data_IF_905910286049
#
_entry.id   IF_905910286049
#
_cell.length_a   1.000
_cell.length_b   1.000
_cell.length_c   1.000
_cell.angle_alpha   90.00
_cell.angle_beta   90.00
_cell.angle_gamma   90.00
#
_symmetry.space_group_name_H-M   'P 1'
#
loop_
_entity.id
_entity.type
_entity.pdbx_description
1 polymer ?
#
# COMPACT_ATOMS: atom_id res chain seq x y z
N UNK A 1 -20.43 47.03 -17.09
CA UNK A 1 -20.82 47.44 -15.61
C UNK A 1 -19.47 47.40 -15.19
N UNK A 2 -18.52 47.90 -14.69
CA UNK A 2 -17.42 47.81 -13.97
C UNK A 2 -17.48 48.29 -12.17
N UNK A 3 -16.89 47.88 -12.25
CA UNK A 3 -16.35 48.73 -10.63
C UNK A 3 -16.45 47.78 -9.29
N UNK A 4 -15.43 47.34 -8.33
CA UNK A 4 -14.65 48.64 -7.25
C UNK A 4 -13.35 48.50 -7.23
N UNK A 5 -12.22 49.51 -7.43
CA UNK A 5 -10.80 49.78 -7.11
C UNK A 5 -10.81 49.97 -5.45
N UNK A 6 -9.04 50.07 -5.40
CA UNK A 6 -8.97 50.08 -4.09
C UNK A 6 -7.10 50.86 -4.29
N UNK A 7 -6.79 51.79 -4.34
CA UNK A 7 -5.53 51.97 -4.83
C UNK A 7 -4.84 52.62 -3.20
N UNK A 8 -3.54 52.42 -2.72
CA UNK A 8 -2.81 53.35 -1.84
C UNK A 8 -1.42 52.88 -1.89
N UNK A 9 -0.41 53.33 -2.16
CA UNK A 9 0.16 55.21 -2.34
C UNK A 9 1.34 55.35 -2.91
N UNK A 10 1.30 56.44 -3.94
CA UNK A 10 2.39 56.86 -4.55
C UNK A 10 3.23 57.86 -3.47
N UNK A 11 4.80 57.53 -3.27
CA UNK A 11 5.23 58.43 -2.61
C UNK A 11 6.37 59.64 -3.57
N UNK A 12 5.59 60.71 -3.45
CA UNK A 12 6.31 61.82 -4.51
C UNK A 12 7.70 61.95 -4.65
N UNK A 13 8.23 61.97 -5.74
CA UNK A 13 10.15 62.06 -5.71
C UNK A 13 9.70 63.63 -6.34
N UNK A 14 9.80 64.64 -6.01
CA UNK A 14 10.20 66.05 -6.40
C UNK A 14 11.85 65.89 -6.59
N UNK A 15 12.19 66.37 -7.92
CA UNK A 15 13.77 66.68 -8.05
C UNK A 15 13.90 68.62 -8.19
N UNK A 16 14.77 68.27 -7.45
CA UNK A 16 15.50 69.50 -7.44
C UNK A 16 17.03 69.77 -7.03
N UNK A 17 17.91 70.34 -8.18
CA UNK A 17 19.34 70.10 -8.31
C UNK A 17 20.27 70.67 -7.31
N UNK A 18 21.24 69.35 -6.77
CA UNK A 18 22.24 69.73 -5.80
C UNK A 18 22.73 68.65 -5.01
N UNK A 19 24.04 68.24 -5.53
CA UNK A 19 25.28 67.63 -4.82
C UNK A 19 24.93 66.28 -5.03
N UNK A 20 26.15 65.58 -6.40
CA UNK A 20 26.53 64.32 -6.25
C UNK A 20 26.77 63.81 -4.59
N UNK A 21 25.63 62.76 -4.78
CA UNK A 21 26.06 61.77 -3.46
C UNK A 21 26.41 60.48 -2.87
N UNK A 22 27.45 59.99 -3.08
CA UNK A 22 28.04 58.82 -3.21
C UNK A 22 26.99 58.16 -1.83
N UNK A 23 25.87 57.57 -1.99
CA UNK A 23 25.77 56.63 -0.86
C UNK A 23 26.27 55.09 -1.00
N UNK A 24 27.03 54.33 -0.02
CA UNK A 24 27.17 53.34 0.68
C UNK A 24 25.52 52.88 1.31
N UNK A 25 24.99 52.19 0.80
CA UNK A 25 23.94 51.79 1.00
C UNK A 25 24.54 50.38 2.30
N UNK A 26 24.38 50.45 2.82
CA UNK A 26 24.39 48.41 3.95
C UNK A 26 22.68 48.57 4.05
N UNK A 27 22.41 47.22 3.46
CA UNK A 27 21.46 46.62 3.55
C UNK A 27 21.27 45.61 4.36
N UNK A 28 20.80 45.93 5.39
CA UNK A 28 20.22 44.91 6.26
C UNK A 28 19.40 43.74 5.81
N UNK A 29 19.85 42.65 5.86
CA UNK A 29 19.35 41.43 5.58
C UNK A 29 17.89 41.41 6.83
N UNK A 30 16.37 41.65 5.90
CA UNK A 30 15.33 41.26 6.98
C UNK A 30 14.92 40.02 6.37
N UNK A 31 15.52 38.83 7.14
CA UNK A 31 14.90 37.05 6.92
C UNK A 31 13.44 37.62 7.33
N UNK A 32 12.39 37.63 6.43
CA UNK A 32 11.38 36.87 6.25
C UNK A 32 11.39 35.36 7.03
N UNK A 33 11.40 35.29 8.23
CA UNK A 33 10.99 33.68 8.52
C UNK A 33 9.70 33.56 8.30
N UNK A 34 9.61 32.52 7.49
CA UNK A 34 8.79 31.25 7.17
C UNK A 34 8.79 30.66 8.27
N UNK A 35 7.27 31.03 8.87
CA UNK A 35 6.82 29.90 9.55
C UNK A 35 6.16 29.03 9.16
N UNK A 36 6.97 28.38 9.09
CA UNK A 36 6.41 26.37 8.62
C UNK A 36 6.26 25.95 9.83
N UNK A 37 5.03 26.05 10.42
CA UNK A 37 4.62 25.11 11.34
C UNK A 37 5.35 23.43 10.76
N UNK A 38 6.45 22.94 11.23
CA UNK A 38 6.50 21.37 10.66
C UNK A 38 5.32 20.62 11.59
N UNK A 39 4.19 20.63 10.63
CA UNK A 39 3.72 18.99 10.11
C UNK A 39 4.51 18.10 9.56
N UNK A 40 5.34 17.57 10.62
CA UNK A 40 5.55 15.99 10.12
C UNK A 40 4.78 15.34 9.30
N UNK A 41 4.05 16.12 8.06
CA UNK A 41 3.85 15.14 6.85
C UNK A 41 4.51 14.27 6.62
N UNK A 42 4.92 13.04 7.45
CA UNK A 42 5.80 11.87 6.96
C UNK A 42 5.08 11.13 5.90
N UNK A 43 4.56 11.41 4.87
CA UNK A 43 3.89 10.73 3.89
C UNK A 43 5.26 10.12 2.50
N UNK A 44 6.02 9.29 3.30
CA UNK A 44 6.97 8.85 1.95
C UNK A 44 6.93 7.41 2.18
N UNK A 45 6.51 6.87 1.61
CA UNK A 45 6.68 5.78 1.12
C UNK A 45 7.69 6.37 -0.11
N UNK A 46 8.79 6.36 -0.16
CA UNK A 46 9.73 7.85 -1.36
C UNK A 46 9.41 7.18 -2.22
N UNK A 47 8.10 7.82 -3.15
CA UNK A 47 7.69 7.46 -4.51
C UNK A 47 8.52 7.91 -4.97
N UNK A 48 9.06 7.72 -6.49
CA UNK A 48 9.94 8.39 -7.53
C UNK A 48 9.20 7.87 -9.15
N UNK A 49 8.53 8.03 -9.06
CA UNK A 49 8.21 8.31 -11.09
C UNK A 49 9.35 8.33 -11.68
N UNK A 50 9.85 7.97 -13.04
CA UNK A 50 10.94 7.47 -13.64
C UNK A 50 10.46 9.37 -14.58
N UNK A 51 11.34 9.91 -14.78
CA UNK A 51 11.38 11.24 -15.48
C UNK A 51 11.41 11.31 -17.02
N UNK A 52 12.20 9.87 -17.65
CA UNK A 52 12.15 9.21 -18.79
C UNK A 52 13.10 8.53 -18.73
N UNK A 53 14.28 8.29 -20.19
CA UNK A 53 15.39 7.40 -20.60
C UNK A 53 15.95 7.90 -21.39
N UNK A 54 17.32 7.45 -21.11
CA UNK A 54 18.89 8.17 -21.99
C UNK A 54 19.09 6.85 -22.44
N UNK A 55 19.07 7.45 -24.29
CA UNK A 55 20.09 6.53 -25.03
C UNK A 55 21.58 6.04 -24.74
N UNK A 56 21.52 4.76 -24.69
CA UNK A 56 22.89 3.86 -24.22
C UNK A 56 23.48 3.36 -25.58
N UNK A 57 22.40 3.34 -26.53
CA UNK A 57 22.80 1.91 -27.63
C UNK A 57 23.86 3.10 -28.83
N UNK A 58 24.52 1.93 -29.67
CA UNK A 58 25.34 2.66 -30.89
C UNK A 58 24.37 3.75 -31.37
N UNK A 59 25.16 4.70 -31.77
CA UNK A 59 24.46 6.00 -32.80
C UNK A 59 23.60 5.99 -33.88
N UNK A 60 24.57 5.06 -34.65
CA UNK A 60 24.00 4.29 -35.87
C UNK A 60 22.96 3.73 -35.99
N UNK A 61 22.04 3.15 -34.82
CA UNK A 61 20.69 2.52 -34.77
C UNK A 61 19.45 3.36 -34.03
N UNK A 62 20.13 4.38 -33.04
CA UNK A 62 19.32 5.78 -32.40
C UNK A 62 20.14 6.93 -32.78
N UNK A 63 18.65 7.70 -32.25
CA UNK A 63 18.34 9.10 -32.63
C UNK A 63 17.70 10.49 -31.94
N UNK A 64 18.04 11.14 -31.10
CA UNK A 64 16.90 12.08 -30.34
C UNK A 64 16.39 11.19 -29.11
N UNK A 65 15.26 10.53 -29.76
CA UNK A 65 13.86 10.04 -29.10
C UNK A 65 14.17 8.47 -29.63
N UNK A 66 14.73 8.31 -30.76
CA UNK A 66 14.06 7.14 -31.26
C UNK A 66 15.63 6.03 -30.94
N UNK A 67 14.85 5.18 -29.77
CA UNK A 67 15.78 3.98 -29.41
C UNK A 67 16.29 2.68 -30.27
N UNK A 68 15.15 2.61 -31.14
CA UNK A 68 15.69 1.79 -32.08
C UNK A 68 14.97 2.37 -33.54
N UNK A 69 16.01 2.86 -34.95
CA UNK A 69 15.96 2.90 -35.74
C UNK A 69 14.84 1.35 -36.42
N UNK A 70 14.00 1.64 -37.67
CA UNK A 70 13.52 0.14 -38.00
C UNK A 70 14.78 -0.68 -38.51
N UNK A 71 14.62 -2.07 -38.42
CA UNK A 71 15.34 -3.33 -38.59
C UNK A 71 16.55 -3.31 -37.65
N UNK A 72 16.69 -2.29 -36.65
CA UNK A 72 17.95 -2.04 -35.55
C UNK A 72 17.22 -2.47 -34.47
N UNK A 73 18.69 -2.68 -33.32
CA UNK A 73 18.53 -1.97 -31.74
C UNK A 73 19.33 -1.00 -31.53
N UNK A 74 18.89 -1.08 -30.05
CA UNK A 74 19.47 -0.28 -29.19
C UNK A 74 19.44 -0.40 -27.97
N UNK A 75 19.76 0.28 -26.80
CA UNK A 75 19.71 0.45 -25.52
C UNK A 75 19.54 1.29 -24.82
N UNK A 76 18.54 1.97 -24.12
CA UNK A 76 18.16 2.69 -22.91
C UNK A 76 18.57 2.51 -21.74
N UNK A 77 18.37 3.76 -20.89
CA UNK A 77 18.79 3.46 -19.31
C UNK A 77 17.44 4.30 -18.50
N UNK A 78 16.69 3.92 -17.17
CA UNK A 78 16.50 4.60 -16.84
C UNK A 78 16.98 6.03 -16.40
N UNK A 79 16.49 7.33 -16.36
CA UNK A 79 16.98 8.51 -15.56
C UNK A 79 17.50 8.11 -14.10
N UNK A 80 16.24 7.39 -13.33
CA UNK A 80 16.63 7.43 -12.42
C UNK A 80 17.20 5.72 -12.04
N UNK A 81 17.80 5.72 -10.73
CA UNK A 81 19.08 4.89 -10.31
C UNK A 81 17.73 3.86 -9.38
N UNK A 82 18.10 2.26 -9.44
CA UNK A 82 17.39 1.86 -8.30
C UNK A 82 18.78 1.91 -7.05
N UNK A 83 18.38 2.31 -5.93
CA UNK A 83 19.33 2.53 -4.91
C UNK A 83 19.09 1.00 -3.98
N UNK A 84 19.67 0.47 -3.29
CA UNK A 84 19.49 -0.53 -2.26
C UNK A 84 18.92 0.44 -1.26
N UNK A 85 17.76 -1.08 -1.17
CA UNK A 85 16.91 -0.70 -0.08
C UNK A 85 15.25 -0.52 -0.94
N UNK A 86 15.46 -0.29 -2.30
CA UNK A 86 14.35 0.06 -3.61
C UNK A 86 14.02 -1.18 -4.41
N UNK A 87 12.83 -0.73 -4.63
CA UNK A 87 12.56 -1.69 -5.63
C UNK A 87 11.76 -0.88 -6.67
N UNK A 88 11.88 -1.39 -7.96
CA UNK A 88 11.29 -0.43 -9.62
C UNK A 88 9.97 -1.42 -9.05
N UNK A 89 8.87 -0.59 -9.49
CA UNK A 89 7.55 -1.21 -10.02
C UNK A 89 7.08 -1.00 -11.33
N UNK A 90 6.84 -1.91 -11.89
CA UNK A 90 5.91 -2.11 -13.45
C UNK A 90 4.72 -2.68 -13.08
N UNK A 91 3.45 -1.61 -12.86
CA UNK A 91 2.29 -1.83 -13.49
C UNK A 91 1.27 -1.98 -14.15
N UNK A 92 0.33 -2.62 -14.16
CA UNK A 92 -0.47 -2.63 -15.72
C UNK A 92 -0.48 -1.61 -16.55
N UNK A 93 -1.02 -0.51 -16.22
CA UNK A 93 -0.50 0.69 -16.77
C UNK A 93 0.11 1.21 -17.65
N UNK A 94 1.43 0.81 -17.24
CA UNK A 94 2.81 1.12 -17.50
C UNK A 94 2.87 0.10 -18.60
N UNK A 95 2.57 -1.26 -18.36
CA UNK A 95 2.64 -2.40 -19.27
C UNK A 95 1.97 -2.12 -20.82
N UNK A 96 0.50 -1.71 -20.30
CA UNK A 96 -0.64 -1.41 -21.21
C UNK A 96 -0.33 -0.29 -22.18
N UNK A 97 0.52 0.68 -21.70
CA UNK A 97 1.04 1.95 -22.39
C UNK A 97 1.88 1.36 -23.22
N UNK A 98 2.97 0.95 -22.70
CA UNK A 98 4.60 0.28 -23.50
C UNK A 98 3.81 -0.62 -24.45
N UNK A 99 3.05 -1.15 -24.79
CA UNK A 99 2.31 -2.12 -25.64
C UNK A 99 1.60 -1.17 -26.58
N UNK A 100 1.07 -0.12 -26.28
CA UNK A 100 0.46 0.58 -27.21
C UNK A 100 1.33 1.97 -28.11
N UNK A 101 2.76 2.14 -27.38
CA UNK A 101 3.76 3.03 -27.91
C UNK A 101 4.33 2.37 -28.79
N UNK A 102 4.62 0.89 -28.63
CA UNK A 102 5.63 0.00 -29.20
C UNK A 102 5.33 -0.77 -30.59
N UNK A 103 6.22 -0.77 -31.58
CA UNK A 103 6.03 -1.21 -33.32
C UNK A 103 5.42 -2.92 -32.94
N UNK A 104 4.29 -3.13 -33.98
CA UNK A 104 4.08 -4.67 -34.38
C UNK A 104 5.69 -5.44 -34.44
N UNK A 105 6.05 -7.08 -33.70
CA UNK A 105 7.21 -7.38 -34.05
C UNK A 105 8.06 -7.10 -33.57
N UNK A 106 8.38 -6.51 -32.17
CA UNK A 106 9.76 -6.19 -32.35
C UNK A 106 9.93 -6.85 -30.59
N UNK A 107 10.65 -6.81 -29.75
CA UNK A 107 10.92 -7.51 -28.44
C UNK A 107 11.71 -6.36 -27.71
N UNK A 108 11.59 -6.59 -26.54
CA UNK A 108 12.28 -5.40 -25.40
C UNK A 108 13.13 -6.76 -24.41
N UNK A 109 14.37 -6.28 -24.37
CA UNK A 109 14.65 -6.71 -22.58
C UNK A 109 14.60 -5.66 -21.51
N UNK A 110 14.08 -6.05 -20.32
CA UNK A 110 14.28 -4.98 -19.29
C UNK A 110 15.05 -6.02 -18.21
N UNK A 111 15.95 -5.32 -17.51
CA UNK A 111 16.75 -5.31 -16.53
C UNK A 111 17.93 -4.69 -15.99
N UNK A 112 18.29 -5.42 -14.89
CA UNK A 112 19.24 -4.50 -13.76
C UNK A 112 20.32 -4.56 -14.70
N UNK A 113 21.14 -3.35 -14.83
CA UNK A 113 22.59 -3.48 -15.54
C UNK A 113 23.55 -3.61 -14.50
N UNK A 114 24.06 -5.03 -15.40
CA UNK A 114 25.50 -5.47 -15.02
C UNK A 114 26.57 -4.67 -15.10
N UNK A 115 27.18 -3.92 -14.36
CA UNK A 115 28.61 -2.78 -14.55
C UNK A 115 29.79 -3.41 -14.74
N UNK A 116 30.05 -4.47 -14.33
CA UNK A 116 31.33 -5.63 -14.55
C UNK A 116 31.28 -5.64 -15.98
N UNK A 117 30.14 -6.47 -16.37
CA UNK A 117 30.22 -6.97 -17.71
C UNK A 117 29.37 -6.02 -18.87
N UNK A 118 28.40 -5.29 -18.63
CA UNK A 118 28.22 -4.46 -19.45
C UNK A 118 28.65 -4.08 -20.52
N UNK A 119 27.86 -4.30 -22.18
CA UNK A 119 28.61 -3.52 -23.01
C UNK A 119 27.40 -2.82 -23.92
N UNK A 120 27.30 -2.12 -24.75
CA UNK A 120 26.20 -1.27 -25.54
C UNK A 120 26.46 -2.43 -26.83
N UNK A 121 25.90 -3.79 -26.72
CA UNK A 121 26.26 -4.82 -27.74
C UNK A 121 25.09 -4.68 -28.25
N UNK A 122 24.84 -5.97 -29.33
CA UNK A 122 23.76 -6.11 -29.49
C UNK A 122 23.32 -7.57 -28.79
N UNK A 123 24.16 -8.53 -27.87
CA UNK A 123 24.17 -9.19 -27.60
C UNK A 123 23.55 -8.63 -25.96
N UNK A 124 22.52 -9.70 -25.38
CA UNK A 124 21.52 -9.02 -23.84
C UNK A 124 22.71 -9.85 -22.70
N UNK A 125 23.07 -11.09 -23.38
CA UNK A 125 24.20 -11.34 -22.40
C UNK A 125 25.55 -11.29 -21.76
N UNK A 126 25.30 -11.50 -21.02
CA UNK A 126 26.78 -10.08 -20.24
C UNK A 126 25.89 -8.79 -19.69
N UNK A 127 24.84 -8.25 -20.38
CA UNK A 127 23.91 -7.02 -19.93
C UNK A 127 23.32 -6.51 -18.61
N UNK A 128 22.99 -7.65 -18.14
CA UNK A 128 22.19 -7.97 -16.72
C UNK A 128 22.38 -8.35 -15.98
N UNK A 129 22.41 -8.59 -14.52
CA UNK A 129 22.69 -9.26 -13.49
C UNK A 129 22.64 -10.45 -13.66
N UNK A 130 23.78 -11.56 -13.41
CA UNK A 130 23.23 -13.05 -13.69
C UNK A 130 22.57 -13.39 -15.07
N UNK A 131 22.18 -12.79 -15.88
CA UNK A 131 21.57 -13.10 -17.14
C UNK A 131 20.07 -12.94 -16.97
N UNK A 132 19.55 -12.22 -15.87
CA UNK A 132 18.44 -12.00 -15.48
C UNK A 132 17.54 -10.60 -15.72
N UNK A 133 16.45 -11.18 -16.78
CA UNK A 133 16.01 -10.05 -17.36
C UNK A 133 13.88 -10.65 -17.78
N UNK A 134 12.94 -9.79 -17.91
CA UNK A 134 11.79 -9.52 -18.00
C UNK A 134 12.49 -9.38 -19.86
N UNK A 135 11.81 -10.15 -20.27
CA UNK A 135 11.38 -10.73 -21.86
C UNK A 135 9.93 -10.12 -22.62
N UNK A 136 9.97 -9.09 -23.02
CA UNK A 136 8.45 -8.64 -23.72
C UNK A 136 8.52 -8.82 -25.04
N UNK A 137 7.87 -8.96 -25.71
CA UNK A 137 7.59 -9.40 -27.44
C UNK A 137 6.28 -9.03 -28.08
N UNK A 138 6.22 -8.06 -29.02
CA UNK A 138 4.80 -7.83 -29.32
C UNK A 138 4.83 -8.57 -30.81
N UNK A 139 3.95 -9.70 -31.00
CA UNK A 139 3.23 -9.58 -32.43
C UNK A 139 2.52 -9.06 -33.36
N UNK A 140 2.18 -9.90 -34.35
CA UNK A 140 1.30 -8.51 -35.11
C UNK A 140 0.18 -9.40 -34.47
N UNK A 141 -0.12 -10.50 -33.70
CA UNK A 141 -1.66 -10.89 -32.79
C UNK A 141 -1.22 -11.20 -31.34
N UNK A 142 -1.47 -10.54 -30.94
CA UNK A 142 -0.59 -10.29 -29.36
C UNK A 142 0.24 -10.34 -28.64
N UNK A 143 0.66 -10.08 -27.67
CA UNK A 143 2.15 -10.19 -26.70
C UNK A 143 2.28 -11.15 -25.87
N UNK A 144 3.94 -11.42 -25.45
CA UNK A 144 3.84 -12.33 -24.61
C UNK A 144 4.45 -11.27 -23.75
N UNK A 145 4.61 -11.72 -22.56
CA UNK A 145 5.72 -11.24 -21.35
C UNK A 145 6.48 -12.73 -20.88
N UNK A 146 7.58 -12.77 -20.34
CA UNK A 146 8.10 -14.01 -19.88
C UNK A 146 9.69 -13.37 -19.28
N UNK A 147 9.61 -14.28 -18.35
CA UNK A 147 10.87 -13.96 -17.09
C UNK A 147 12.52 -15.09 -17.98
N UNK A 148 13.12 -14.30 -18.54
CA UNK A 148 14.54 -14.98 -18.72
C UNK A 148 15.43 -15.18 -17.43
N UNK A 149 15.62 -16.26 -17.53
CA UNK A 149 17.04 -16.73 -16.20
C UNK A 149 18.23 -17.47 -16.96
N UNK A 150 19.36 -17.15 -16.57
CA UNK A 150 20.17 -18.41 -16.73
C UNK A 150 20.77 -18.72 -14.92
N UNK A 151 20.83 -20.07 -14.78
CA UNK A 151 21.16 -20.32 -13.64
C UNK A 151 22.34 -21.35 -14.15
N UNK A 152 22.90 -22.42 -13.45
CA UNK A 152 24.49 -22.76 -13.32
C UNK A 152 23.95 -24.20 -14.43
N UNK A 153 23.10 -24.73 -14.36
CA UNK A 153 22.76 -25.98 -15.51
C UNK A 153 21.93 -25.49 -16.86
N UNK A 154 21.40 -24.47 -16.76
CA UNK A 154 19.77 -23.74 -17.78
C UNK A 154 19.84 -22.55 -18.21
N UNK A 155 19.58 -22.52 -19.47
CA UNK A 155 19.22 -20.90 -19.48
C UNK A 155 17.53 -21.33 -20.31
N UNK A 156 16.78 -20.15 -19.94
CA UNK A 156 15.37 -20.61 -20.56
C UNK A 156 14.71 -19.48 -20.40
N UNK A 157 13.25 -19.38 -20.88
CA UNK A 157 12.23 -18.29 -20.16
C UNK A 157 11.34 -19.25 -19.49
N UNK A 158 10.57 -18.30 -18.28
CA UNK A 158 9.89 -18.92 -17.90
C UNK A 158 8.95 -18.02 -17.66
N UNK A 159 7.60 -18.73 -17.36
CA UNK A 159 5.93 -17.64 -16.76
C UNK A 159 5.70 -16.96 -18.48
N UNK A 160 5.87 -17.53 -19.68
CA UNK A 160 5.25 -16.89 -21.06
C UNK A 160 3.95 -16.69 -20.53
N UNK A 161 3.60 -15.31 -20.41
CA UNK A 161 2.37 -15.25 -20.32
C UNK A 161 1.60 -14.28 -21.47
N UNK A 162 0.56 -14.69 -22.19
CA UNK A 162 -0.12 -14.02 -23.17
C UNK A 162 -0.69 -12.79 -22.39
N UNK A 163 -0.94 -11.35 -22.98
CA UNK A 163 -0.92 -10.40 -22.30
C UNK A 163 -2.72 -10.51 -22.88
N UNK A 164 -3.70 -11.54 -22.70
CA UNK A 164 -5.34 -10.54 -22.35
C UNK A 164 -5.37 -10.29 -21.06
N UNK A 165 -4.39 -10.78 -19.97
CA UNK A 165 -3.96 -10.40 -18.63
C UNK A 165 -3.13 -8.95 -18.57
N UNK A 166 -3.52 -8.69 -17.09
CA UNK A 166 -3.17 -7.68 -16.44
C UNK A 166 -1.95 -8.52 -16.06
N UNK A 167 -0.87 -7.99 -16.61
CA UNK A 167 0.33 -7.86 -15.69
C UNK A 167 1.27 -7.08 -14.79
N UNK A 168 1.63 -7.26 -14.16
CA UNK A 168 2.43 -6.57 -13.12
C UNK A 168 3.68 -7.08 -12.72
N UNK A 169 4.61 -6.11 -12.47
CA UNK A 169 6.12 -6.91 -11.84
C UNK A 169 7.00 -6.09 -11.24
N UNK A 170 7.74 -6.21 -10.49
CA UNK A 170 9.10 -5.62 -10.30
C UNK A 170 10.41 -6.09 -9.80
N UNK A 171 11.25 -5.10 -9.71
CA UNK A 171 12.65 -5.30 -9.16
C UNK A 171 12.94 -4.62 -8.35
N UNK A 172 13.65 -6.02 -7.22
CA UNK A 172 14.06 -5.26 -5.93
C UNK A 172 15.68 -5.21 -5.58
N UNK A 173 16.17 -4.09 -5.45
CA UNK A 173 17.87 -4.36 -5.16
C UNK A 173 17.64 -4.30 -2.84
N UNK A 174 17.99 -5.58 -2.48
CA UNK A 174 17.84 -5.11 -0.59
C UNK A 174 18.70 -4.48 -0.23
N UNK A 175 18.34 -4.04 0.73
CA UNK A 175 19.21 -2.87 1.14
C UNK A 175 20.42 -3.16 1.81
N UNK A 176 21.13 -4.20 2.26
CA UNK A 176 22.49 -4.73 1.75
C UNK A 176 23.23 -4.56 0.12
N UNK A 177 22.53 -4.43 -0.81
CA UNK A 177 22.82 -4.20 -2.02
C UNK A 177 23.14 -5.16 -2.73
N UNK A 178 23.52 -6.74 -2.05
CA UNK A 178 23.99 -7.88 -1.94
C UNK A 178 22.77 -8.96 -3.00
N UNK A 179 21.86 -8.89 -3.49
CA UNK A 179 20.73 -9.38 -3.55
C UNK A 179 19.62 -9.03 -4.45
N UNK A 180 19.35 -9.24 -5.79
CA UNK A 180 18.10 -8.83 -6.31
C UNK A 180 17.47 -9.80 -6.97
N UNK A 181 16.06 -9.43 -6.52
CA UNK A 181 14.89 -9.86 -6.21
C UNK A 181 14.28 -9.22 -7.60
N UNK A 182 12.62 -10.76 -8.30
CA UNK A 182 12.00 -10.28 -8.94
C UNK A 182 10.92 -10.93 -8.62
N UNK A 183 9.88 -10.09 -8.69
CA UNK A 183 8.15 -10.60 -8.86
C UNK A 183 7.62 -10.42 -9.50
N UNK A 184 6.76 -11.16 -10.02
CA UNK A 184 5.58 -10.68 -10.77
C UNK A 184 3.90 -11.54 -10.39
N UNK A 185 2.94 -10.81 -11.32
CA UNK A 185 1.61 -11.77 -11.35
C UNK A 185 1.16 -11.20 -12.41
N UNK A 186 -0.26 -12.01 -12.85
CA UNK A 186 -0.84 -12.18 -13.88
C UNK A 186 -2.57 -12.05 -13.24
N UNK A 187 -3.21 -11.36 -13.69
CA UNK A 187 -4.75 -11.70 -13.53
C UNK A 187 -5.65 -11.63 -15.04
N UNK A 188 -6.30 -12.92 -14.58
CA UNK A 188 -7.38 -13.03 -15.78
C UNK A 188 -8.87 -12.61 -15.20
N UNK A 189 -9.56 -12.63 -16.19
CA UNK A 189 -11.24 -12.12 -15.52
C UNK A 189 -11.97 -13.32 -14.53
N UNK A 190 -10.96 -14.83 -14.31
CA UNK A 190 -11.96 -15.80 -13.66
C UNK A 190 -10.85 -16.01 -12.16
N UNK A 191 -9.95 -15.12 -11.66
CA UNK A 191 -9.06 -15.15 -10.57
C UNK A 191 -9.75 -14.55 -9.14
N UNK A 192 -9.70 -15.16 -8.65
CA UNK A 192 -10.05 -14.67 -7.01
C UNK A 192 -8.96 -13.60 -6.66
N UNK A 193 -9.51 -12.02 -6.90
CA UNK A 193 -8.63 -11.22 -6.21
C UNK A 193 -8.10 -11.39 -4.92
N UNK A 194 -7.85 -12.07 -4.07
CA UNK A 194 -7.40 -12.31 -2.79
C UNK A 194 -5.52 -12.69 -3.16
N UNK A 195 -5.40 -13.40 -4.23
CA UNK A 195 -4.25 -13.84 -4.78
C UNK A 195 -3.23 -12.47 -5.12
N UNK A 196 -4.04 -11.66 -5.72
CA UNK A 196 -3.01 -10.72 -6.29
C UNK A 196 -2.29 -9.93 -4.66
N UNK A 197 -1.01 -9.92 -5.05
CA UNK A 197 -0.06 -8.68 -4.05
C UNK A 197 -0.03 -7.71 -4.28
N UNK A 198 -0.24 -6.71 -3.36
CA UNK A 198 0.09 -5.14 -3.98
C UNK A 198 1.67 -4.99 -4.15
N UNK A 199 2.12 -4.46 -5.12
CA UNK A 199 3.19 -4.30 -5.66
C UNK A 199 3.93 -3.37 -4.43
N UNK A 200 3.23 -2.31 -3.91
CA UNK A 200 4.05 -1.63 -3.47
C UNK A 200 4.24 -2.35 -1.74
N UNK A 201 3.56 -2.40 -1.38
CA UNK A 201 3.54 -3.15 -0.05
C UNK A 201 3.66 -4.33 0.50
N UNK A 202 3.42 -5.35 -0.04
CA UNK A 202 3.71 -7.11 0.36
C UNK A 202 5.08 -6.92 -0.02
N UNK A 203 5.50 -7.74 1.33
CA UNK A 203 7.20 -8.20 1.53
C UNK A 203 7.27 -8.91 0.76
N UNK A 204 8.34 -9.49 0.15
CA UNK A 204 9.33 -10.62 -1.00
C UNK A 204 9.02 -11.60 -0.57
N UNK A 205 9.15 -12.02 0.78
CA UNK A 205 8.80 -13.30 1.86
C UNK A 205 7.39 -13.58 1.46
N UNK A 206 6.16 -12.98 0.92
CA UNK A 206 5.02 -13.37 1.14
C UNK A 206 4.20 -13.44 -0.35
N UNK A 207 5.51 -13.18 -1.41
CA UNK A 207 4.92 -13.52 -2.86
C UNK A 207 5.07 -15.16 -2.89
N UNK A 208 4.07 -15.54 -4.07
CA UNK A 208 4.21 -16.69 -4.32
C UNK A 208 5.70 -17.24 -4.88
N UNK A 209 5.91 -18.63 -4.61
CA UNK A 209 7.27 -18.88 -4.99
C UNK A 209 7.22 -19.45 -6.23
N UNK A 210 6.72 -19.59 -7.09
CA UNK A 210 6.35 -19.53 -8.84
C UNK A 210 6.25 -18.16 -9.07
N UNK A 211 6.19 -17.12 -8.47
CA UNK A 211 5.89 -16.03 -8.85
C UNK A 211 7.13 -14.56 -8.59
N UNK A 212 8.11 -15.86 -7.96
CA UNK A 212 9.35 -15.03 -7.59
C UNK A 212 11.05 -15.73 -8.06
N UNK A 213 11.89 -14.93 -8.08
CA UNK A 213 13.23 -15.10 -7.98
C UNK A 213 14.12 -14.36 -7.29
N UNK A 214 15.15 -14.67 -6.72
CA UNK A 214 16.18 -13.78 -6.23
C UNK A 214 17.76 -14.63 -6.38
N UNK A 215 18.28 -13.65 -6.61
CA UNK A 215 19.88 -13.96 -7.01
C UNK A 215 20.75 -14.87 -5.79
N UNK A 216 19.88 -14.38 -4.35
CA UNK A 216 20.47 -14.52 -3.29
C UNK A 216 21.83 -13.75 -3.09
N UNK A 217 22.56 -14.16 -1.66
CA UNK A 217 23.53 -13.45 -1.24
C UNK A 217 24.75 -13.77 -2.52
N UNK A 218 25.30 -12.38 -3.25
CA UNK A 218 26.37 -12.57 -4.63
C UNK A 218 27.28 -11.39 -3.74
N UNK A 219 27.34 -10.95 -2.69
CA UNK A 219 28.84 -10.19 -2.44
C UNK A 219 28.99 -8.91 -3.51
N UNK A 220 27.59 -8.38 -3.93
CA UNK A 220 27.37 -7.24 -4.99
C UNK A 220 27.73 -5.82 -4.20
N UNK A 221 27.34 -6.13 -2.75
CA UNK A 221 27.76 -4.71 -2.16
C UNK A 221 26.75 -3.36 -2.95
N UNK A 222 26.16 -3.43 -4.39
CA UNK A 222 25.60 -2.26 -5.11
C UNK A 222 24.64 -1.71 -3.70
N UNK A 223 25.19 0.00 -3.75
CA UNK A 223 24.65 1.38 -3.22
C UNK A 223 23.31 1.75 -4.04
N UNK A 224 23.14 1.54 -5.60
CA UNK A 224 22.66 1.65 -6.28
C UNK A 224 23.09 1.44 -8.17
N UNK A 225 21.79 0.91 -8.66
CA UNK A 225 22.29 0.52 -10.01
C UNK A 225 21.22 0.91 -10.77
N UNK A 226 21.76 0.78 -12.46
CA UNK A 226 20.99 1.71 -13.42
C UNK A 226 19.91 0.13 -13.79
N UNK A 227 18.71 0.58 -14.20
CA UNK A 227 17.78 0.21 -14.71
C UNK A 227 18.17 0.05 -16.41
N UNK A 228 18.36 -0.77 -17.14
CA UNK A 228 18.56 -0.90 -18.65
C UNK A 228 18.17 -1.70 -19.26
N UNK A 229 17.49 -1.60 -20.93
CA UNK A 229 16.16 -1.80 -21.56
C UNK A 229 17.21 -1.72 -23.15
N UNK A 230 17.19 -2.93 -23.47
CA UNK A 230 17.19 -3.80 -24.94
C UNK A 230 16.15 -3.48 -25.40
N UNK A 231 16.19 -2.94 -26.72
CA UNK A 231 14.91 -2.50 -27.87
C UNK A 231 15.53 -3.07 -28.81
N UNK A 232 14.52 -4.05 -29.61
CA UNK A 232 14.71 -4.21 -30.43
C UNK A 232 13.53 -4.28 -31.86
N UNK A 233 13.76 -3.74 -32.81
CA UNK A 233 12.84 -3.37 -34.20
C UNK A 233 12.85 -4.02 -34.82
N UNK A 234 12.01 -4.73 -35.63
CA UNK A 234 12.19 -5.29 -36.88
C UNK A 234 12.82 -4.84 -38.17
N UNK A 235 12.65 -5.71 -39.45
CA UNK A 235 13.21 -4.46 -40.57
C UNK A 235 12.02 -4.20 -41.63
N UNK A 236 11.20 -4.65 -41.08
CA UNK A 236 9.85 -4.13 -41.43
C UNK A 236 8.74 -2.93 -40.08
N UNK A 237 9.41 -2.67 -39.30
CA UNK A 237 8.59 -2.22 -38.74
C UNK A 237 9.38 -0.28 -38.30
N UNK A 238 8.55 0.47 -37.85
CA UNK A 238 8.17 1.63 -37.57
C UNK A 238 9.62 1.85 -36.55
N UNK A 239 10.17 2.97 -36.58
CA UNK A 239 11.06 3.18 -35.42
C UNK A 239 10.66 3.55 -34.07
N UNK A 240 11.34 2.82 -32.85
CA UNK A 240 10.67 3.16 -31.45
C UNK A 240 11.20 4.06 -31.23
N UNK A 241 9.88 4.82 -30.95
CA UNK A 241 10.30 6.24 -30.19
C UNK A 241 10.27 6.15 -28.46
N UNK A 242 10.70 6.36 -27.55
CA UNK A 242 10.63 6.32 -26.50
C UNK A 242 9.95 7.98 -25.94
N UNK A 243 9.89 8.76 -26.73
CA UNK A 243 8.58 10.37 -26.22
C UNK A 243 7.26 9.29 -26.63
N UNK A 244 6.61 8.67 -27.74
CA UNK A 244 5.48 7.70 -27.24
C UNK A 244 5.28 6.78 -25.73
N UNK A 245 6.14 7.08 -25.09
CA UNK A 245 5.87 6.23 -23.61
C UNK A 245 5.83 7.05 -22.59
N UNK A 246 4.46 6.40 -22.04
CA UNK A 246 4.28 7.28 -20.68
C UNK A 246 5.29 6.80 -19.45
N UNK A 247 6.42 7.02 -19.24
CA UNK A 247 7.59 6.42 -18.07
C UNK A 247 7.18 6.80 -16.80
N UNK A 248 6.55 7.67 -16.20
CA UNK A 248 5.56 8.10 -15.20
C UNK A 248 5.01 6.98 -14.43
N UNK A 249 4.15 6.07 -15.17
CA UNK A 249 3.99 4.65 -14.99
C UNK A 249 5.14 3.75 -14.21
N UNK A 250 6.37 3.94 -14.66
CA UNK A 250 7.20 3.62 -13.55
C UNK A 250 7.43 3.91 -12.46
N UNK A 251 7.58 3.53 -11.03
CA UNK A 251 7.71 4.58 -10.09
C UNK A 251 8.62 3.38 -9.00
N UNK A 252 9.61 4.09 -8.74
CA UNK A 252 10.79 3.64 -7.51
C UNK A 252 10.00 3.97 -6.21
N UNK A 253 10.10 2.53 -5.34
CA UNK A 253 9.39 2.94 -4.10
C UNK A 253 10.59 2.25 -2.83
N UNK A 254 10.70 2.72 -1.81
CA UNK A 254 10.75 1.41 -0.61
C UNK A 254 10.64 0.40 -0.37
N UNK A 255 11.77 -0.91 -0.40
CA UNK A 255 10.83 -2.18 -0.06
C UNK A 255 10.51 -2.24 0.89
N UNK A 256 8.90 -3.36 0.87
CA UNK A 256 8.21 -3.29 2.35
C UNK A 256 9.07 -3.65 3.32
N UNK A 257 9.58 -3.24 4.46
CA UNK A 257 9.59 -3.77 5.87
C UNK A 257 8.80 -3.58 6.80
N UNK A 258 8.34 -4.92 7.78
CA UNK A 258 7.91 -5.12 8.89
C UNK A 258 8.18 -4.13 9.53
N UNK A 259 6.65 -3.66 10.30
CA UNK A 259 7.10 -2.38 11.77
C UNK A 259 7.19 -3.34 12.98
N UNK A 260 7.51 -3.62 14.12
CA UNK A 260 7.05 -3.80 15.40
C UNK A 260 6.14 -2.86 15.98
N UNK A 261 5.11 -3.62 16.43
CA UNK A 261 3.74 -3.31 17.09
C UNK A 261 4.43 -3.53 18.33
N UNK A 262 4.36 -2.45 19.26
CA UNK A 262 4.32 -2.97 20.98
C UNK A 262 2.57 -2.61 21.45
N UNK A 263 2.30 -3.51 22.59
CA UNK A 263 1.02 -2.55 23.22
C UNK A 263 1.30 -2.29 24.53
N UNK A 264 0.66 -1.67 24.72
CA UNK A 264 0.56 -0.46 26.18
C UNK A 264 -0.51 -0.80 26.67
N UNK A 265 -1.02 -1.80 27.43
CA UNK A 265 -2.35 -1.94 28.32
C UNK A 265 -2.75 -0.83 29.27
N UNK A 266 -2.10 0.33 29.50
CA UNK A 266 -2.57 1.58 30.57
C UNK A 266 -2.78 1.06 31.74
N UNK A 267 -2.52 0.04 31.97
CA UNK A 267 -2.67 0.20 33.55
C UNK A 267 -4.22 -1.14 33.65
N UNK A 268 -4.40 -1.70 32.17
CA UNK A 268 -5.97 -2.63 32.18
C UNK A 268 -4.31 -4.15 32.05
N UNK A 269 -5.23 -5.69 31.47
CA UNK A 269 -4.80 -6.56 31.85
C UNK A 269 -3.51 -6.79 30.85
N UNK A 270 -2.50 -7.70 30.89
CA UNK A 270 -1.94 -7.97 30.17
C UNK A 270 -2.14 -8.11 28.72
N UNK A 271 -1.62 -7.62 27.97
CA UNK A 271 -2.38 -7.95 26.02
C UNK A 271 -0.95 -8.87 25.93
N UNK A 272 -1.25 -10.12 24.97
CA UNK A 272 -0.39 -10.75 24.35
C UNK A 272 -0.13 -9.95 22.76
N UNK A 273 1.03 -9.26 22.41
CA UNK A 273 1.67 -9.04 21.62
C UNK A 273 1.26 -9.80 20.53
N UNK A 274 0.30 -10.01 19.60
CA UNK A 274 0.13 -11.09 18.28
C UNK A 274 0.89 -10.71 17.25
N UNK A 275 1.25 -11.46 17.14
CA UNK A 275 2.17 -11.55 15.65
C UNK A 275 1.27 -10.31 14.69
N UNK A 276 1.35 -9.49 14.69
CA UNK A 276 0.65 -8.10 13.99
C UNK A 276 1.50 -7.63 13.26
N UNK A 277 2.17 -8.47 12.30
CA UNK A 277 2.89 -7.49 11.60
C UNK A 277 2.33 -6.43 10.75
N UNK A 278 3.07 -4.97 10.28
CA UNK A 278 2.50 -4.28 9.51
C UNK A 278 3.58 -3.74 8.63
N UNK A 279 3.51 -2.52 7.50
CA UNK A 279 4.61 -1.92 7.20
C UNK A 279 4.36 -0.63 7.08
N UNK A 280 5.57 0.49 6.71
CA UNK A 280 5.17 1.97 6.82
C UNK A 280 4.38 2.30 6.13
N UNK A 281 3.38 2.81 6.79
CA UNK A 281 2.09 3.05 5.25
C UNK A 281 0.93 2.24 5.52
N UNK A 282 1.10 0.91 5.66
CA UNK A 282 0.31 -0.17 5.95
C UNK A 282 -1.06 -0.24 6.44
N UNK A 283 -1.87 -1.19 6.68
CA UNK A 283 -2.66 -1.37 7.32
C UNK A 283 -3.00 -2.36 8.65
N UNK A 284 -3.60 -2.16 9.49
CA UNK A 284 -3.73 -3.66 10.62
C UNK A 284 -4.74 -4.35 10.22
N UNK A 285 -4.66 -5.52 9.92
CA UNK A 285 -5.70 -6.49 9.93
C UNK A 285 -6.69 -6.99 11.03
N UNK A 286 -5.98 -7.07 11.80
CA UNK A 286 -6.37 -7.44 13.56
C UNK A 286 -5.60 -6.71 14.21
N UNK A 287 -6.24 -6.07 15.38
CA UNK A 287 -5.43 -6.02 17.00
C UNK A 287 -5.72 -7.21 17.71
N UNK A 288 -4.94 -6.95 19.34
CA UNK A 288 -5.20 -7.70 20.09
C UNK A 288 -6.47 -7.84 20.75
N UNK A 289 -6.88 -8.68 21.41
CA UNK A 289 -8.59 -8.75 22.26
C UNK A 289 -8.39 -7.91 23.51
N UNK A 290 -9.49 -6.72 23.28
CA UNK A 290 -9.63 -5.89 24.20
C UNK A 290 -8.93 -6.25 25.71
N UNK A 291 -8.21 -5.20 25.98
CA UNK A 291 -7.63 -5.37 27.59
C UNK A 291 -9.17 -5.16 28.39
N UNK A 292 -8.62 -5.55 29.58
CA UNK A 292 -9.72 -5.37 30.75
C UNK A 292 -9.33 -4.59 31.62
N UNK A 293 -10.16 -3.41 32.32
CA UNK A 293 -9.74 -2.10 33.80
C UNK A 293 -10.56 -2.22 34.44
N UNK A 294 -10.83 -2.88 35.45
CA UNK A 294 -11.28 -2.58 36.45
C UNK A 294 -12.01 -0.99 37.19
N UNK A 295 -13.14 -0.84 36.86
CA UNK A 295 -13.97 0.35 36.85
C UNK A 295 -13.81 1.32 35.44
N UNK A 296 -13.41 1.11 34.60
CA UNK A 296 -13.51 1.13 33.34
C UNK A 296 -14.11 0.74 32.06
N UNK A 297 -14.72 0.94 31.11
CA UNK A 297 -14.20 0.81 29.09
C UNK A 297 -13.52 0.76 28.61
N UNK A 298 -13.26 -0.02 27.89
CA UNK A 298 -11.80 0.01 27.10
C UNK A 298 -12.47 1.24 25.87
N UNK A 299 -11.63 1.64 25.62
CA UNK A 299 -12.06 2.78 24.59
C UNK A 299 -11.71 2.46 23.12
N UNK A 300 -10.44 1.93 23.05
CA UNK A 300 -10.31 1.76 21.63
C UNK A 300 -8.30 1.52 21.96
N UNK A 301 -7.79 1.59 20.70
CA UNK A 301 -6.15 1.98 20.80
C UNK A 301 -5.64 2.82 20.07
N UNK A 302 -4.71 3.60 20.87
CA UNK A 302 -4.37 4.84 20.06
C UNK A 302 -3.06 4.92 20.18
N UNK A 303 -2.57 6.16 18.74
CA UNK A 303 -1.15 6.49 18.23
C UNK A 303 -0.35 6.88 20.12
N UNK A 304 -1.19 7.78 21.20
CA UNK A 304 -1.02 8.36 21.99
C UNK A 304 -1.19 7.95 23.54
N UNK A 305 -0.64 7.66 24.66
CA UNK A 305 -0.97 7.23 25.52
C UNK A 305 -2.00 8.22 26.11
N UNK A 306 -2.34 9.69 25.72
CA UNK A 306 -3.52 10.11 26.09
C UNK A 306 -3.85 10.96 24.59
N UNK A 307 -5.09 11.15 23.82
CA UNK A 307 -5.52 11.49 22.45
C UNK A 307 -4.68 10.88 21.79
N UNK A 308 -4.35 11.72 20.59
CA UNK A 308 -3.83 10.71 19.56
C UNK A 308 -5.10 10.16 18.66
N UNK A 309 -4.53 9.31 17.34
CA UNK A 309 -5.25 8.95 16.61
C UNK A 309 -5.91 7.41 17.00
N UNK A 310 -6.76 7.20 16.62
CA UNK A 310 -7.86 5.81 17.43
C UNK A 310 -7.12 4.81 16.14
N UNK A 311 -6.47 3.67 16.25
CA UNK A 311 -6.45 3.19 15.42
C UNK A 311 -7.51 2.18 14.76
N UNK A 312 -8.08 1.84 13.85
CA UNK A 312 -8.73 1.17 13.02
C UNK A 312 -8.28 0.31 11.89
N UNK A 313 -8.88 -0.98 12.45
CA UNK A 313 -8.31 -2.24 11.20
C UNK A 313 -8.64 -2.13 10.09
N UNK A 314 -7.69 -2.51 8.99
CA UNK A 314 -8.20 -1.87 7.49
C UNK A 314 -7.83 -0.53 7.25
N UNK A 315 -7.82 0.27 8.31
CA UNK A 315 -7.44 1.56 7.53
C UNK A 315 -6.01 1.68 7.82
N UNK A 316 -5.72 2.72 7.06
CA UNK A 316 -3.76 3.09 7.08
C UNK A 316 -3.50 3.78 8.40
N UNK A 317 -2.17 3.07 9.37
CA UNK A 317 -1.80 4.01 10.64
C UNK A 317 -1.17 4.96 10.35
N UNK A 318 -0.69 5.13 9.37
CA UNK A 318 0.35 6.52 9.13
C UNK A 318 1.59 6.37 9.91
N UNK A 319 1.91 5.09 10.14
CA UNK A 319 3.18 5.24 11.40
C UNK A 319 4.66 4.59 9.66
N UNK A 320 5.69 5.24 10.30
CA UNK A 320 6.90 5.31 9.44
C UNK A 320 7.91 3.96 10.29
N UNK A 321 7.95 3.66 11.17
CA UNK A 321 8.85 3.44 12.02
C UNK A 321 8.23 2.49 13.60
N UNK A 322 8.77 1.19 13.64
CA UNK A 322 8.07 0.53 15.14
C UNK A 322 7.51 1.61 16.07
N UNK A 323 6.51 1.57 16.50
CA UNK A 323 5.73 2.31 17.62
C UNK A 323 4.91 0.93 18.51
N UNK A 324 4.04 2.23 19.30
CA UNK A 324 3.60 1.65 20.28
C UNK A 324 1.94 2.07 20.06
N UNK A 325 0.92 1.21 20.34
CA UNK A 325 -0.54 0.92 20.74
C UNK A 325 -0.54 1.36 22.09
N UNK A 326 -1.28 2.05 22.94
CA UNK A 326 -2.05 2.66 24.04
C UNK A 326 -3.37 2.78 24.23
N UNK A 327 -3.42 1.82 24.81
CA UNK A 327 -5.06 1.38 25.15
C UNK A 327 -5.38 2.80 26.07
N UNK A 328 -6.87 3.14 25.50
CA UNK A 328 -7.16 4.08 26.51
C UNK A 328 -8.93 3.92 26.87
N UNK A 329 -9.10 4.52 28.41
CA UNK A 329 -10.26 4.06 28.93
C UNK A 329 -11.03 5.47 29.25
N UNK A 330 -12.31 4.90 29.26
CA UNK A 330 -13.48 5.48 30.01
C UNK A 330 -13.91 5.37 31.42
N UNK A 331 -13.67 6.26 32.39
CA UNK A 331 -14.35 5.82 33.97
C UNK A 331 -16.00 5.53 33.87
N UNK A 332 -16.02 4.31 34.27
CA UNK A 332 -17.53 4.05 34.66
C UNK A 332 -18.67 4.69 35.27
N UNK A 333 -19.79 4.85 35.03
CA UNK A 333 -20.08 6.31 35.94
C UNK A 333 -20.12 4.82 37.26
N UNK A 334 -20.31 6.02 38.56
CA UNK A 334 -20.23 5.25 39.74
C UNK A 334 -22.03 5.31 40.26
N UNK A 335 -22.46 4.18 40.54
CA UNK A 335 -23.47 3.80 41.27
C UNK A 335 -23.51 4.26 42.27
N UNK A 336 -23.50 4.94 42.98
CA UNK A 336 -23.49 5.66 44.46
C UNK A 336 -25.23 4.86 44.77
N UNK A 337 -25.39 3.37 45.25
CA UNK A 337 -26.29 2.90 46.10
C UNK A 337 -26.15 3.25 47.21
N UNK A 338 -26.76 5.04 47.51
CA UNK A 338 -27.34 4.95 48.95
C UNK A 338 -28.40 3.88 49.54
N UNK A 339 -27.66 3.01 50.27
CA UNK A 339 -28.13 2.19 51.26
C UNK A 339 -28.90 3.07 52.06
N UNK A 340 -30.21 3.38 51.83
CA UNK A 340 -30.85 4.63 52.72
C UNK A 340 -31.04 2.97 53.71
N UNK A 341 -30.76 3.55 55.32
CA UNK A 341 -30.97 2.24 56.29
C UNK A 341 -32.63 2.32 56.15
N UNK A 342 -32.96 0.51 55.96
CA UNK A 342 -34.04 0.79 56.11
C UNK A 342 -34.31 0.02 57.45
N UNK A 343 -34.48 1.04 58.14
CA UNK A 343 -35.25 0.91 59.98
C UNK A 343 -36.71 -0.26 60.00
N UNK A 344 -35.71 -1.48 60.28
CA UNK A 344 -36.76 -2.65 60.19
C UNK A 344 -38.15 -2.49 61.35
N UNK A 345 -38.90 -1.66 60.67
CA UNK A 345 -40.20 -1.29 61.81
C UNK A 345 -40.82 -2.68 61.44
N UNK A 346 -40.91 -3.80 62.16
CA UNK A 346 -41.89 -4.96 62.72
C UNK A 346 -43.40 -4.77 62.46
N UNK A 347 -43.86 -5.20 61.09
CA UNK A 347 -45.35 -5.11 61.37
C UNK A 347 -46.01 -6.65 60.52
N UNK A 348 -46.94 -6.83 61.43
CA UNK A 348 -47.40 -8.27 61.21
C UNK A 348 -48.43 -8.54 60.07
N UNK A 349 -48.32 -9.74 59.88
CA UNK A 349 -48.69 -10.41 58.76
C UNK A 349 -50.27 -10.20 58.50
N UNK A 350 -50.59 -9.62 57.29
CA UNK A 350 -51.85 -9.76 56.93
C UNK A 350 -52.25 -10.58 55.44
N UNK A 351 -53.15 -11.09 55.25
CA UNK A 351 -53.36 -12.32 54.24
C UNK A 351 -53.44 -11.58 52.72
N UNK A 352 -52.97 -12.26 51.39
CA UNK A 352 -53.45 -11.77 50.04
C UNK A 352 -54.24 -11.84 50.28
N UNK A 353 -55.41 -10.61 49.43
CA UNK A 353 -56.53 -10.52 49.14
C UNK A 353 -56.93 -10.44 47.95
N UNK A 354 -57.03 -11.47 47.13
CA UNK A 354 -57.23 -11.57 45.87
C UNK A 354 -58.06 -10.34 45.09
N UNK A 355 -57.79 -9.53 43.78
CA UNK A 355 -58.63 -8.76 44.07
C UNK A 355 -58.90 -8.93 42.16
N UNK A 356 -59.48 -9.80 41.24
CA UNK A 356 -59.67 -9.88 40.23
C UNK A 356 -60.26 -8.39 39.82
N UNK A 357 -59.34 -8.53 38.38
CA UNK A 357 -59.93 -7.08 37.74
C UNK A 357 -60.69 -7.87 36.50
N UNK A 358 -61.92 -7.70 35.75
CA UNK A 358 -62.35 -8.04 34.59
C UNK A 358 -62.64 -7.37 33.60
N UNK A 359 -61.65 -7.08 32.52
CA UNK A 359 -61.61 -6.28 31.65
C UNK A 359 -62.50 -6.27 30.65
N UNK A 360 -63.26 -5.69 30.09
CA UNK A 360 -63.80 -5.70 28.75
C UNK A 360 -64.00 -6.31 27.89
N UNK A 361 -64.47 -7.53 27.27
CA UNK A 361 -64.02 -8.34 25.97
C UNK A 361 -64.31 -7.40 24.96
N UNK A 362 -63.50 -7.08 24.13
CA UNK A 362 -63.62 -6.45 22.50
C UNK A 362 -62.44 -7.65 21.55
N UNK A 363 -62.90 -8.78 21.09
CA UNK A 363 -62.21 -8.83 19.94
C UNK A 363 -60.94 -8.49 18.93
N UNK A 364 -59.94 -9.25 18.94
CA UNK A 364 -59.40 -9.66 17.84
C UNK A 364 -57.70 -10.02 17.88
N UNK A 365 -57.31 -11.16 17.91
CA UNK A 365 -55.95 -11.64 17.29
C UNK A 365 -54.35 -11.12 18.08
N UNK A 366 -53.97 -12.08 18.48
CA UNK A 366 -53.24 -12.78 18.38
C UNK A 366 -51.88 -12.02 18.29
N UNK A 367 -50.75 -12.64 19.59
CA UNK A 367 -49.50 -12.94 19.53
C UNK A 367 -48.51 -11.07 19.96
N UNK A 368 -48.22 -11.54 21.36
CA UNK A 368 -46.94 -11.86 21.83
C UNK A 368 -45.81 -10.97 21.93
N UNK A 369 -45.40 -10.34 23.38
CA UNK A 369 -44.22 -10.60 23.56
C UNK A 369 -44.39 -10.06 25.26
N UNK A 370 -43.69 -11.05 26.00
CA UNK A 370 -43.35 -11.76 26.61
C UNK A 370 -41.82 -11.60 26.96
N UNK A 371 -40.34 -11.25 27.51
CA UNK A 371 -39.59 -11.48 27.64
C UNK A 371 -39.69 -11.48 29.12
N UNK A 372 -39.25 -12.55 29.56
CA UNK A 372 -38.79 -13.02 30.67
C UNK A 372 -37.46 -14.22 30.50
N UNK A 373 -36.44 -13.52 30.49
CA UNK A 373 -35.24 -14.16 31.14
C UNK A 373 -35.30 -15.01 31.88
N UNK A 374 -35.33 -16.38 32.29
CA UNK A 374 -34.30 -17.02 33.51
C UNK A 374 -33.96 -18.18 33.04
N UNK A 375 -32.39 -17.66 33.61
CA UNK A 375 -31.22 -18.69 33.32
C UNK A 375 -31.27 -19.52 34.52
N UNK A 376 -32.08 -20.83 35.24
CA UNK A 376 -31.24 -21.87 35.87
C UNK A 376 -31.83 -23.41 35.38
N UNK A 377 -30.54 -23.85 34.97
CA UNK A 377 -29.51 -24.51 35.45
C UNK A 377 -29.72 -26.28 35.79
N UNK A 378 -28.37 -26.88 35.36
CA UNK A 378 -28.23 -28.30 35.01
C UNK A 378 -28.95 -28.97 34.60
N UNK A 379 -28.34 -29.42 33.36
CA UNK A 379 -28.08 -30.99 32.94
C UNK A 379 -29.36 -31.81 32.25
N UNK A 380 -29.72 -32.28 31.09
CA UNK A 380 -30.17 -33.07 30.70
C UNK A 380 -30.68 -33.14 29.02
N UNK A 381 -29.85 -33.89 28.11
CA UNK A 381 -30.18 -33.62 26.57
C UNK A 381 -31.42 -34.82 26.78
N UNK A 382 -32.69 -33.93 26.26
CA UNK A 382 -33.90 -34.62 25.52
C UNK A 382 -34.25 -34.70 24.38
N UNK A 383 -34.20 -35.54 23.41
CA UNK A 383 -34.41 -35.88 22.44
C UNK A 383 -35.83 -35.72 22.10
N UNK A 384 -36.88 -35.39 21.92
CA UNK A 384 -38.15 -35.56 22.15
C UNK A 384 -38.82 -36.31 20.29
N UNK A 385 -39.16 -37.15 19.92
CA UNK A 385 -39.61 -37.62 18.87
C UNK A 385 -40.81 -37.59 19.55
N UNK A 386 -42.25 -37.14 19.28
CA UNK A 386 -43.56 -37.59 18.85
C UNK A 386 -44.29 -37.41 17.96
N UNK A 387 -44.41 -38.63 17.17
CA UNK A 387 -45.41 -38.73 16.06
C UNK A 387 -46.79 -38.92 16.53
N UNK A 388 -47.86 -37.85 15.05
CA UNK A 388 -49.09 -38.47 15.02
C UNK A 388 -48.82 -38.41 13.38
N UNK A 389 -50.20 -39.58 13.74
CA UNK A 389 -50.17 -40.36 12.30
C UNK A 389 -51.18 -39.77 10.97
N UNK A 390 -50.83 -39.99 9.67
CA UNK A 390 -51.65 -40.76 8.24
C UNK A 390 -52.66 -39.92 8.11
N UNK A 391 -53.08 -39.25 6.85
CA UNK A 391 -53.83 -39.40 6.18
C UNK A 391 -53.62 -40.38 4.69
N UNK A 392 -53.85 -40.91 4.31
CA UNK A 392 -53.66 -41.75 3.18
C UNK A 392 -54.94 -41.90 2.45
N UNK A 393 -55.21 -41.21 0.97
CA UNK A 393 -56.20 -41.20 0.24
C UNK A 393 -56.08 -41.70 -1.42
N UNK A 394 -56.08 -42.69 -2.12
CA UNK A 394 -55.61 -42.67 -3.74
C UNK A 394 -55.38 -42.52 -3.94
#
# INVERSE_FOLDING_TARGET
MLSRKGLVALAAMSVAAGGTMTASASTSTVQVGSDIVGEASGAMTASASITGVTLEGPSQNQSGTIAAIGGSWGWISLNEQLSAGQRLVMDKDFFDDLFAAFPNRSNISIGIKDPSTWSNSSLVSGAFINDQYLLIVKYQTGNTIARHYTDTSETGLDAVILTTDDYEAFFELTADGNNIRFGQQHSNTNQNPTWLHDLSTTQYTDWDVDNKVETGDQGYEYTAVDVVMKMVSNQNSSPWDTADVDWTGLTIRSIPTPLNITYDSQGGSAVSDGDVTTIAGGTIDALPSDPTRGGYTFAGWHTAASGGTEITTGVAHNQTADFTLYAQWIANPTTTTTEVPTTMASTTTVAPTTTTVVLPATGSSDRTVSLVLLVLGVGGLLVLFARRRLNIRE
#
